data_IF_590376589241
#
_entry.id   IF_590376589241
#
_cell.length_a   1.000
_cell.length_b   1.000
_cell.length_c   1.000
_cell.angle_alpha   90.00
_cell.angle_beta   90.00
_cell.angle_gamma   90.00
#
_symmetry.space_group_name_H-M   'P 1'
#
loop_
_entity.id
_entity.type
_entity.pdbx_description
1 polymer ?
#
# COMPACT_ATOMS: atom_id res chain seq x y z
N UNK A 1 36.76 40.79 49.22
CA UNK A 1 36.71 39.84 49.82
C UNK A 1 36.19 38.66 49.17
N UNK A 2 37.10 38.57 47.69
CA UNK A 2 36.67 37.13 47.78
C UNK A 2 37.31 36.07 47.80
N UNK A 3 36.20 35.39 48.66
CA UNK A 3 37.18 33.65 48.97
C UNK A 3 37.64 32.77 47.52
N UNK A 4 38.38 32.59 47.52
CA UNK A 4 39.24 31.44 46.65
C UNK A 4 38.63 30.18 46.62
N UNK A 5 37.94 29.43 45.62
CA UNK A 5 37.39 28.00 45.77
C UNK A 5 38.88 27.32 45.24
N UNK A 6 39.24 26.68 46.03
CA UNK A 6 40.24 25.67 46.05
C UNK A 6 39.38 24.57 45.09
N UNK A 7 40.29 24.50 43.82
CA UNK A 7 40.23 22.84 42.73
C UNK A 7 39.97 21.97 43.58
N UNK A 8 38.98 21.33 44.25
CA UNK A 8 38.58 19.84 45.40
C UNK A 8 38.39 19.11 44.13
N UNK A 9 39.29 17.56 44.57
CA UNK A 9 39.41 16.78 44.06
C UNK A 9 37.66 15.82 43.01
N UNK A 10 36.51 16.51 43.26
CA UNK A 10 35.57 16.06 42.83
C UNK A 10 35.51 17.00 41.86
N UNK A 11 35.07 16.59 40.56
CA UNK A 11 34.68 17.31 39.33
C UNK A 11 33.47 17.41 40.10
N UNK A 12 32.55 18.46 39.95
CA UNK A 12 31.29 18.09 40.08
C UNK A 12 30.65 18.32 38.66
N UNK A 13 29.66 17.02 38.69
CA UNK A 13 28.95 16.82 37.17
C UNK A 13 28.78 17.87 36.47
N UNK A 14 29.18 17.56 35.12
CA UNK A 14 28.96 19.48 34.62
C UNK A 14 27.01 18.88 34.40
N UNK A 15 25.96 20.02 34.76
CA UNK A 15 25.04 20.00 34.76
C UNK A 15 24.49 19.78 33.05
N UNK A 16 24.12 18.95 33.26
CA UNK A 16 23.01 18.43 31.55
C UNK A 16 22.19 19.66 31.39
N UNK A 17 22.24 20.98 30.37
CA UNK A 17 21.39 21.02 29.88
C UNK A 17 20.95 20.33 29.09
N UNK A 18 19.95 20.24 29.44
CA UNK A 18 18.95 19.38 28.34
C UNK A 18 18.41 20.12 27.26
N UNK A 19 19.35 20.38 26.19
CA UNK A 19 18.83 20.69 24.73
C UNK A 19 17.83 20.76 23.70
N UNK A 20 16.58 19.98 24.23
CA UNK A 20 15.59 19.88 24.17
C UNK A 20 14.59 20.41 25.21
N UNK A 21 13.73 21.21 24.66
CA UNK A 21 12.67 21.86 25.68
C UNK A 21 11.74 20.39 26.13
N UNK A 22 11.32 20.23 27.62
CA UNK A 22 10.58 19.03 27.93
C UNK A 22 9.48 19.03 27.18
N UNK A 23 8.49 17.78 26.78
CA UNK A 23 7.69 17.76 25.70
C UNK A 23 6.64 18.22 26.93
N UNK A 24 5.49 19.65 26.65
CA UNK A 24 5.06 20.22 27.48
C UNK A 24 3.98 19.33 27.70
N UNK A 25 3.63 18.95 28.82
CA UNK A 25 2.51 18.12 29.52
C UNK A 25 1.66 18.67 29.17
N UNK A 26 0.83 19.08 28.42
CA UNK A 26 -0.24 19.79 28.06
C UNK A 26 -1.09 18.39 28.29
N UNK A 27 -1.44 17.74 29.17
CA UNK A 27 -2.86 16.90 29.79
C UNK A 27 -3.92 17.69 29.19
N UNK A 28 -4.47 16.61 27.59
CA UNK A 28 -5.35 17.52 27.39
C UNK A 28 -6.80 17.19 28.73
N UNK A 29 -7.02 18.22 28.82
CA UNK A 29 -7.99 18.17 30.02
C UNK A 29 -9.22 18.30 29.35
N UNK A 30 -9.81 17.93 28.51
CA UNK A 30 -10.74 18.03 27.17
C UNK A 30 -11.94 17.09 27.56
N UNK A 31 -12.08 16.18 28.77
CA UNK A 31 -13.04 15.35 28.88
C UNK A 31 -13.47 15.14 30.41
N UNK A 32 -13.57 16.68 31.42
CA UNK A 32 -13.92 16.57 32.30
C UNK A 32 -15.70 15.90 32.26
N UNK A 33 -15.56 14.13 32.50
CA UNK A 33 -17.20 13.97 32.61
C UNK A 33 -17.65 14.31 33.77
N UNK A 34 -18.57 15.22 33.96
CA UNK A 34 -19.42 15.72 34.77
C UNK A 34 -20.09 14.89 35.88
N UNK A 35 -20.39 13.59 35.13
CA UNK A 35 -20.52 12.75 36.46
C UNK A 35 -20.79 11.01 35.68
N UNK A 36 -19.98 9.91 36.00
CA UNK A 36 -19.49 8.99 36.13
C UNK A 36 -20.37 7.80 36.43
N UNK A 37 -21.56 7.31 35.20
CA UNK A 37 -22.33 6.37 35.79
C UNK A 37 -21.29 4.49 35.77
N UNK A 38 -21.69 3.89 37.06
CA UNK A 38 -21.19 2.85 36.71
C UNK A 38 -22.00 1.48 37.02
N UNK A 39 -22.18 1.38 35.92
CA UNK A 39 -23.77 -0.13 35.37
C UNK A 39 -22.50 -1.04 35.80
N UNK A 40 -22.83 -2.02 37.14
CA UNK A 40 -22.55 -3.33 37.42
C UNK A 40 -22.51 -4.45 36.06
N UNK A 41 -23.94 -4.45 35.56
CA UNK A 41 -23.67 -5.41 34.43
C UNK A 41 -22.46 -4.87 33.42
N UNK A 42 -22.39 -3.84 32.98
CA UNK A 42 -21.59 -3.44 32.12
C UNK A 42 -20.02 -3.49 32.17
N UNK A 43 -19.94 -3.27 33.86
CA UNK A 43 -18.64 -3.77 34.42
C UNK A 43 -17.72 -5.39 34.10
N UNK A 44 -19.61 -6.40 33.83
CA UNK A 44 -19.04 -7.83 34.45
C UNK A 44 -19.36 -7.77 33.21
N UNK A 45 -19.74 -7.57 31.57
CA UNK A 45 -19.35 -7.72 30.78
C UNK A 45 -18.19 -7.38 29.86
N UNK A 46 -17.49 -6.23 31.20
CA UNK A 46 -16.17 -5.65 30.35
C UNK A 46 -15.42 -6.98 30.86
N UNK A 47 -15.60 -7.10 32.29
CA UNK A 47 -15.03 -8.26 32.98
C UNK A 47 -14.34 -9.85 32.31
N UNK A 48 -15.78 -10.03 31.80
CA UNK A 48 -15.51 -11.61 31.09
C UNK A 48 -15.70 -11.64 29.99
N UNK A 49 -16.07 -10.33 29.23
CA UNK A 49 -15.89 -9.81 27.73
C UNK A 49 -14.58 -9.94 27.17
N UNK A 50 -13.50 -10.17 27.60
CA UNK A 50 -12.07 -9.72 27.28
C UNK A 50 -12.09 -10.16 25.63
N UNK A 51 -12.52 -11.38 25.27
CA UNK A 51 -12.39 -11.86 23.90
C UNK A 51 -13.29 -10.68 22.89
N UNK A 52 -14.36 -10.69 23.19
CA UNK A 52 -14.90 -9.55 22.82
C UNK A 52 -14.35 -8.45 22.47
N UNK A 53 -13.82 -7.53 23.47
CA UNK A 53 -12.79 -6.58 23.41
C UNK A 53 -11.71 -6.61 22.43
N UNK A 54 -11.03 -7.65 22.16
CA UNK A 54 -10.19 -8.25 21.48
C UNK A 54 -10.62 -7.96 20.12
N UNK A 55 -11.17 -8.72 19.68
CA UNK A 55 -12.18 -8.89 18.37
C UNK A 55 -12.94 -7.52 18.40
N UNK A 56 -13.42 -6.92 19.19
CA UNK A 56 -13.71 -5.30 18.48
C UNK A 56 -12.11 -4.43 18.23
N UNK A 57 -11.48 -4.79 18.82
CA UNK A 57 -10.48 -3.86 18.82
C UNK A 57 -9.73 -4.17 17.53
N UNK A 58 -9.59 -5.61 16.71
CA UNK A 58 -9.20 -5.65 15.26
C UNK A 58 -10.18 -5.47 14.67
N UNK A 59 -11.70 -5.68 14.53
CA UNK A 59 -12.02 -4.64 13.90
C UNK A 59 -12.59 -3.59 13.92
N UNK A 60 -12.18 -2.61 14.51
CA UNK A 60 -12.16 -1.59 14.19
C UNK A 60 -11.05 -0.56 14.10
N UNK A 61 -9.69 -1.47 14.30
CA UNK A 61 -8.47 -1.38 12.95
C UNK A 61 -8.18 -1.56 11.83
N UNK A 62 -9.47 -2.85 11.87
CA UNK A 62 -9.57 -3.32 10.34
C UNK A 62 -10.73 -1.68 9.58
N UNK A 63 -11.65 -1.21 10.49
CA UNK A 63 -12.55 -0.79 9.69
C UNK A 63 -11.82 0.73 9.65
N UNK A 64 -11.25 0.96 10.48
CA UNK A 64 -10.66 2.28 10.51
C UNK A 64 -9.28 2.14 9.12
N UNK A 65 -8.64 1.59 8.73
CA UNK A 65 -7.62 0.99 7.72
C UNK A 65 -8.28 0.94 6.51
N UNK A 66 -9.78 0.35 6.26
CA UNK A 66 -10.54 0.31 5.31
C UNK A 66 -11.14 1.79 5.14
N UNK A 67 -11.53 2.94 6.07
CA UNK A 67 -11.98 4.06 5.80
C UNK A 67 -10.63 4.94 5.36
N UNK A 68 -8.93 4.93 6.06
CA UNK A 68 -8.47 5.41 4.93
C UNK A 68 -7.96 4.83 3.98
N UNK A 69 -8.16 3.78 3.39
CA UNK A 69 -8.23 3.46 2.30
C UNK A 69 -8.83 3.85 1.02
N UNK A 70 -9.98 4.22 1.21
CA UNK A 70 -11.44 4.60 0.34
C UNK A 70 -10.50 6.19 0.69
N UNK A 71 -10.78 6.68 1.74
CA UNK A 71 -10.23 8.46 1.15
C UNK A 71 -8.72 8.20 0.59
N UNK A 72 -7.62 7.96 0.61
CA UNK A 72 -6.74 7.07 -0.33
C UNK A 72 -7.08 7.18 -1.86
N UNK A 73 -7.81 6.06 -1.89
CA UNK A 73 -8.48 6.17 -3.26
C UNK A 73 -9.07 7.61 -3.84
N UNK A 74 -10.18 7.67 -3.40
CA UNK A 74 -10.67 9.13 -3.62
C UNK A 74 -9.96 10.05 -3.83
N UNK A 75 -8.62 10.69 -2.97
CA UNK A 75 -7.88 11.40 -3.07
C UNK A 75 -6.88 11.59 -4.27
N UNK A 76 -6.50 10.05 -4.42
CA UNK A 76 -5.41 9.84 -5.71
C UNK A 76 -6.47 9.83 -6.93
N UNK A 77 -7.77 9.55 -7.14
CA UNK A 77 -8.80 9.84 -8.21
C UNK A 77 -8.53 11.41 -8.39
N UNK A 78 -9.07 12.01 -7.27
CA UNK A 78 -8.87 13.33 -7.46
C UNK A 78 -7.97 14.25 -8.02
N UNK A 79 -6.77 13.72 -7.59
CA UNK A 79 -5.59 14.34 -7.99
C UNK A 79 -5.46 13.60 -9.74
N UNK A 80 -5.48 12.82 -10.10
CA UNK A 80 -5.53 12.08 -11.41
C UNK A 80 -6.22 13.18 -12.32
N UNK A 81 -7.62 13.57 -11.92
CA UNK A 81 -8.48 14.26 -12.48
C UNK A 81 -7.99 16.17 -12.98
N UNK A 82 -7.34 16.34 -11.91
CA UNK A 82 -7.00 17.55 -11.30
C UNK A 82 -5.38 17.64 -12.34
N UNK A 83 -4.27 16.71 -12.83
CA UNK A 83 -3.71 16.62 -13.41
C UNK A 83 -3.89 16.27 -14.75
N UNK A 84 -5.21 15.44 -15.20
CA UNK A 84 -5.68 15.60 -16.41
C UNK A 84 -6.28 17.10 -17.37
N UNK A 85 -7.09 17.47 -15.81
CA UNK A 85 -7.28 18.83 -16.03
C UNK A 85 -6.24 20.01 -16.61
N UNK A 86 -5.16 20.19 -15.86
CA UNK A 86 -4.26 20.73 -15.78
C UNK A 86 -3.41 20.46 -17.30
N UNK A 87 -3.08 19.33 -17.35
CA UNK A 87 -2.02 19.01 -19.00
C UNK A 87 -2.95 19.29 -20.14
N UNK A 88 -4.60 19.11 -19.94
CA UNK A 88 -5.55 19.97 -20.95
C UNK A 88 -5.16 21.36 -21.36
N UNK A 89 -4.98 22.18 -19.77
CA UNK A 89 -4.75 23.65 -19.97
C UNK A 89 -3.76 24.12 -20.24
N UNK A 90 -2.55 23.13 -20.11
CA UNK A 90 -1.41 23.53 -20.39
C UNK A 90 -1.29 23.39 -21.89
N UNK A 91 -1.76 22.50 -22.63
CA UNK A 91 -1.92 21.85 -24.21
C UNK A 91 -2.58 23.23 -25.06
N UNK A 92 -4.08 23.34 -24.26
CA UNK A 92 -4.53 24.55 -25.02
C UNK A 92 -3.59 26.03 -24.85
N UNK A 93 -3.15 26.04 -23.68
CA UNK A 93 -2.18 27.07 -23.85
C UNK A 93 -1.03 26.98 -24.65
N UNK A 94 -0.75 26.11 -25.04
CA UNK A 94 0.90 26.21 -26.23
C UNK A 94 0.05 25.54 -27.58
N UNK A 95 -1.35 25.49 -27.36
CA UNK A 95 -1.92 25.48 -28.81
C UNK A 95 -1.93 27.21 -29.16
N UNK A 96 -3.02 27.42 -28.48
CA UNK A 96 -3.06 29.14 -28.73
C UNK A 96 -1.73 30.23 -28.60
N UNK A 97 -0.81 29.62 -27.91
CA UNK A 97 0.36 30.07 -28.17
C UNK A 97 1.22 30.17 -29.41
N UNK A 98 1.29 29.24 -30.08
CA UNK A 98 1.41 28.73 -31.32
C UNK A 98 0.70 29.33 -32.65
N UNK A 99 -0.18 29.60 -32.88
CA UNK A 99 -1.79 30.51 -33.41
C UNK A 99 -1.02 31.64 -32.73
N UNK A 100 -0.85 32.05 -31.63
CA UNK A 100 -0.28 34.03 -31.97
C UNK A 100 0.78 33.92 -32.68
N UNK A 101 1.62 33.47 -32.24
CA UNK A 101 3.04 33.33 -33.32
C UNK A 101 2.93 33.32 -34.38
N UNK A 102 1.87 31.94 -34.90
CA UNK A 102 1.89 32.24 -36.69
C UNK A 102 1.07 33.54 -37.19
N UNK A 103 -0.09 33.87 -36.44
CA UNK A 103 -0.88 35.12 -36.38
C UNK A 103 0.12 36.67 -36.62
N UNK A 104 1.04 36.52 -35.54
CA UNK A 104 2.02 37.64 -35.24
C UNK A 104 3.12 37.75 -36.99
N UNK A 105 4.10 36.65 -37.16
CA UNK A 105 4.39 36.54 -38.09
C UNK A 105 3.92 36.89 -39.67
N UNK A 106 2.00 36.25 -39.60
CA UNK A 106 1.68 36.69 -40.85
C UNK A 106 1.41 38.18 -41.11
N UNK A 107 1.38 39.04 -39.66
CA UNK A 107 1.00 40.53 -39.70
C UNK A 107 2.32 40.98 -40.82
N UNK A 108 3.62 39.94 -40.43
CA UNK A 108 5.18 41.13 -41.00
C UNK A 108 4.92 40.20 -42.19
N UNK A 109 4.55 39.64 -42.88
CA UNK A 109 4.21 39.25 -44.08
C UNK A 109 3.24 39.29 -45.02
N UNK A 110 2.41 40.10 -44.94
CA UNK A 110 1.01 40.65 -45.49
C UNK A 110 1.80 42.07 -46.83
N UNK A 111 2.27 40.99 -48.05
CA UNK A 111 2.53 41.96 -48.85
C UNK A 111 2.30 40.20 -49.82
N UNK A 112 1.41 40.18 -51.11
CA UNK A 112 0.66 39.38 -51.68
C UNK A 112 0.13 37.91 -50.91
N UNK A 113 -0.80 37.07 -51.18
CA UNK A 113 -1.59 35.78 -51.96
C UNK A 113 -2.56 35.44 -51.72
N UNK A 114 -3.59 35.73 -52.03
CA UNK A 114 -4.59 35.13 -51.94
C UNK A 114 -4.76 33.92 -52.94
N UNK A 115 -4.61 32.93 -51.87
CA UNK A 115 -5.15 31.39 -52.85
C UNK A 115 -7.10 31.05 -52.03
N UNK A 116 -8.04 30.77 -52.95
CA UNK A 116 -8.76 30.32 -52.33
C UNK A 116 -8.64 28.45 -52.56
N UNK A 117 -8.39 28.24 -51.39
CA UNK A 117 -8.45 26.40 -51.05
C UNK A 117 -10.04 26.60 -50.79
N UNK A 118 -10.44 25.92 -52.38
CA UNK A 118 -11.97 25.23 -52.06
C UNK A 118 -12.07 23.83 -51.66
N UNK A 119 -11.36 23.41 -50.64
CA UNK A 119 -11.96 22.28 -49.77
C UNK A 119 -13.29 21.38 -49.43
N UNK A 120 -13.60 21.04 -50.71
CA UNK A 120 -15.20 20.05 -50.25
C UNK A 120 -14.40 18.76 -50.27
N UNK A 121 -13.80 17.98 -49.45
CA UNK A 121 -13.48 16.74 -49.06
C UNK A 121 -14.88 16.41 -47.94
N UNK A 122 -15.65 15.76 -48.74
CA UNK A 122 -17.02 15.19 -47.85
C UNK A 122 -16.51 14.17 -46.76
N UNK A 123 -16.29 14.45 -45.37
CA UNK A 123 -15.74 13.56 -44.49
C UNK A 123 -16.70 12.16 -44.84
N UNK A 124 -15.86 11.17 -45.14
CA UNK A 124 -16.87 9.94 -45.14
C UNK A 124 -16.55 9.44 -43.89
N UNK A 125 -17.36 9.21 -43.40
CA UNK A 125 -17.64 8.68 -41.66
C UNK A 125 -16.97 7.38 -41.80
N UNK A 126 -15.69 7.32 -40.24
CA UNK A 126 -15.18 6.34 -40.12
C UNK A 126 -16.58 4.67 -40.27
N UNK A 127 -15.85 4.00 -41.86
CA UNK A 127 -16.45 2.56 -41.68
C UNK A 127 -15.91 2.41 -40.51
N UNK A 128 -17.03 1.12 -39.80
CA UNK A 128 -16.37 0.97 -38.53
C UNK A 128 -15.31 -0.40 -38.52
N UNK A 129 -14.20 0.02 -38.40
CA UNK A 129 -13.06 -0.98 -38.04
C UNK A 129 -12.76 -1.58 -37.01
N UNK A 130 -14.00 -1.18 -36.16
CA UNK A 130 -13.59 -2.53 -34.99
C UNK A 130 -14.27 -3.74 -35.17
N UNK A 131 -14.85 -4.27 -36.83
CA UNK A 131 -14.89 -5.52 -37.45
C UNK A 131 -13.95 -6.48 -37.25
N UNK A 132 -12.23 -5.71 -37.98
CA UNK A 132 -11.69 -6.21 -37.85
C UNK A 132 -10.39 -6.76 -36.96
N UNK A 133 -10.84 -6.22 -35.98
CA UNK A 133 -9.99 -6.25 -35.13
C UNK A 133 -10.26 -7.11 -33.92
N UNK A 134 -11.34 -7.79 -33.77
CA UNK A 134 -11.91 -8.71 -33.15
C UNK A 134 -11.33 -9.86 -33.02
N UNK A 135 -10.46 -10.08 -33.87
CA UNK A 135 -9.76 -11.21 -33.17
C UNK A 135 -9.47 -11.31 -31.73
N UNK A 136 -9.31 -11.72 -30.28
CA UNK A 136 -8.23 -11.23 -29.68
C UNK A 136 -6.77 -11.70 -29.27
N UNK A 137 -6.04 -11.10 -29.90
CA UNK A 137 -4.56 -11.81 -30.52
C UNK A 137 -4.23 -10.99 -28.93
N UNK A 138 -3.66 -12.13 -28.21
CA UNK A 138 -3.68 -12.02 -26.87
C UNK A 138 -2.03 -11.99 -26.80
N UNK A 139 -1.88 -10.44 -26.47
CA UNK A 139 -0.52 -9.55 -27.07
C UNK A 139 -0.20 -10.09 -25.22
N UNK A 140 -0.01 -11.01 -24.60
CA UNK A 140 0.75 -11.57 -23.56
C UNK A 140 2.09 -11.40 -23.41
N UNK A 141 2.47 -10.25 -22.71
CA UNK A 141 4.15 -9.58 -22.76
C UNK A 141 4.24 -10.78 -21.69
N UNK A 142 4.94 -12.06 -21.84
CA UNK A 142 5.68 -12.91 -20.81
C UNK A 142 6.75 -12.27 -20.61
N UNK A 143 6.90 -11.58 -19.20
CA UNK A 143 7.80 -11.32 -18.48
C UNK A 143 8.81 -12.49 -18.40
N UNK A 144 9.79 -13.41 -18.83
CA UNK A 144 9.91 -14.59 -18.57
C UNK A 144 11.49 -14.16 -17.19
N UNK A 145 11.00 -13.84 -15.85
CA UNK A 145 12.42 -13.86 -14.87
C UNK A 145 13.03 -15.48 -14.88
N UNK A 146 14.03 -15.33 -15.60
CA UNK A 146 14.88 -16.33 -16.24
C UNK A 146 15.66 -17.16 -14.67
N UNK A 147 15.53 -16.59 -13.38
CA UNK A 147 15.33 -17.41 -12.22
C UNK A 147 14.39 -18.35 -11.47
N UNK A 148 12.92 -17.69 -12.50
CA UNK A 148 11.80 -19.18 -11.58
C UNK A 148 10.96 -20.00 -12.55
N UNK A 149 12.07 -21.65 -12.15
CA UNK A 149 11.09 -22.21 -13.24
C UNK A 149 9.87 -22.10 -12.22
N UNK A 150 8.62 -21.80 -12.83
CA UNK A 150 7.11 -22.75 -11.91
C UNK A 150 6.62 -23.00 -13.00
N UNK A 151 6.59 -24.39 -13.62
CA UNK A 151 5.63 -25.20 -14.78
C UNK A 151 4.68 -24.70 -13.80
N UNK A 152 3.75 -24.43 -15.19
CA UNK A 152 2.26 -24.43 -14.89
C UNK A 152 1.30 -25.25 -15.49
N UNK A 153 0.60 -26.29 -15.23
CA UNK A 153 -0.26 -27.26 -15.76
C UNK A 153 -1.45 -27.01 -15.86
N UNK A 154 -1.93 -26.83 -17.14
CA UNK A 154 -3.18 -26.48 -17.71
C UNK A 154 -4.14 -27.57 -17.89
N UNK A 155 -4.95 -28.25 -16.78
CA UNK A 155 -6.07 -29.15 -16.60
C UNK A 155 -7.28 -28.72 -17.68
N UNK A 156 -7.40 -29.65 -18.31
CA UNK A 156 -9.01 -29.41 -18.63
C UNK A 156 -10.20 -29.15 -17.68
N UNK A 157 -11.25 -28.57 -17.28
CA UNK A 157 -11.79 -28.11 -16.61
C UNK A 157 -13.54 -28.01 -17.39
N UNK A 158 -14.53 -28.85 -16.99
CA UNK A 158 -16.00 -28.58 -17.59
C UNK A 158 -16.53 -27.50 -16.73
N UNK A 159 -16.78 -26.51 -17.50
CA UNK A 159 -17.97 -25.53 -16.74
C UNK A 159 -19.16 -25.71 -16.58
N UNK A 160 -19.61 -25.91 -15.48
CA UNK A 160 -21.01 -26.18 -15.47
C UNK A 160 -21.47 -24.97 -14.72
N UNK A 161 -23.16 -25.38 -15.19
CA UNK A 161 -24.15 -24.05 -14.27
C UNK A 161 -23.77 -24.42 -12.45
N UNK A 162 -23.63 -25.56 -11.68
CA UNK A 162 -23.10 -25.43 -10.68
C UNK A 162 -21.27 -25.66 -10.41
N UNK A 163 -20.85 -24.97 -11.00
CA UNK A 163 -19.34 -24.98 -11.24
C UNK A 163 -18.31 -25.61 -11.90
N UNK A 164 -17.25 -25.33 -11.76
CA UNK A 164 -15.81 -26.28 -12.29
C UNK A 164 -15.48 -27.00 -11.81
N UNK A 165 -16.04 -29.02 -12.43
CA UNK A 165 -15.57 -29.87 -11.82
C UNK A 165 -14.56 -30.65 -12.84
N UNK A 166 -13.86 -30.99 -11.60
CA UNK A 166 -12.29 -31.78 -12.48
C UNK A 166 -12.78 -32.94 -12.95
N UNK A 167 -12.55 -33.46 -14.17
CA UNK A 167 -12.59 -34.43 -14.74
C UNK A 167 -11.86 -35.46 -14.52
N UNK A 168 -12.03 -36.61 -13.54
CA UNK A 168 -11.31 -37.34 -13.00
C UNK A 168 -11.48 -38.75 -13.95
N UNK A 169 -9.93 -39.30 -14.49
CA UNK A 169 -9.63 -40.17 -15.49
C UNK A 169 -9.45 -41.24 -14.48
N UNK A 170 -10.81 -42.52 -14.39
CA UNK A 170 -10.43 -43.38 -13.97
C UNK A 170 -9.58 -44.57 -14.15
N UNK A 171 -7.85 -44.48 -14.42
CA UNK A 171 -7.21 -46.00 -14.51
C UNK A 171 -7.55 -46.73 -13.53
N UNK A 172 -8.13 -48.19 -13.85
CA UNK A 172 -8.06 -49.62 -13.26
C UNK A 172 -6.97 -49.84 -12.80
N UNK A 173 -7.10 -50.49 -11.12
CA UNK A 173 -6.32 -51.60 -10.81
C UNK A 173 -6.86 -52.26 -8.95
N UNK A 174 -7.56 -52.74 -9.01
CA UNK A 174 -8.01 -54.20 -8.10
C UNK A 174 -7.61 -53.99 -6.47
N UNK A 175 -9.07 -53.99 -6.17
CA UNK A 175 -9.32 -54.91 -4.60
C UNK A 175 -8.72 -54.58 -3.38
N UNK A 176 -9.15 -54.84 -1.98
CA UNK A 176 -10.96 -55.36 -1.50
C UNK A 176 -11.93 -54.60 -0.84
N UNK A 177 -12.59 -54.83 -0.88
CA UNK A 177 -14.01 -54.03 0.00
C UNK A 177 -13.61 -54.38 1.38
N UNK A 178 -13.67 -53.24 2.09
CA UNK A 178 -13.64 -53.44 3.78
C UNK A 178 -15.01 -52.66 4.28
N UNK A 179 -15.70 -53.46 4.88
CA UNK A 179 -16.69 -52.76 5.49
C UNK A 179 -16.94 -51.90 6.43
N UNK A 180 -17.56 -50.84 6.70
CA UNK A 180 -17.55 -49.79 7.83
C UNK A 180 -18.00 -50.21 9.21
N UNK A 181 -17.44 -49.97 9.69
CA UNK A 181 -17.95 -50.40 11.18
C UNK A 181 -18.20 -48.80 11.66
N UNK A 182 -19.23 -48.74 12.44
CA UNK A 182 -19.98 -47.45 12.90
C UNK A 182 -18.95 -46.94 14.27
N UNK A 183 -18.59 -45.68 13.84
CA UNK A 183 -17.86 -44.85 14.73
C UNK A 183 -18.62 -43.56 15.23
N UNK A 184 -18.64 -43.73 16.92
CA UNK A 184 -19.06 -42.61 17.55
C UNK A 184 -18.92 -40.96 16.87
N UNK A 185 -19.59 -40.00 17.14
CA UNK A 185 -19.23 -38.76 16.97
C UNK A 185 -19.08 -37.96 17.54
N UNK A 186 -17.87 -38.30 18.49
CA UNK A 186 -17.49 -37.40 19.50
C UNK A 186 -16.16 -37.45 20.05
N UNK A 187 -14.91 -37.33 19.56
CA UNK A 187 -13.76 -36.95 18.78
C UNK A 187 -12.99 -35.76 18.40
N UNK A 188 -13.12 -34.01 18.87
CA UNK A 188 -12.50 -33.78 17.62
C UNK A 188 -11.09 -33.93 18.06
N UNK A 189 -10.15 -34.53 17.40
CA UNK A 189 -8.86 -34.34 16.83
C UNK A 189 -8.21 -33.44 17.48
N UNK A 190 -7.65 -32.55 18.08
CA UNK A 190 -7.33 -31.32 18.35
C UNK A 190 -6.37 -31.37 17.45
N UNK A 191 -5.73 -30.47 16.42
CA UNK A 191 -4.84 -30.29 15.89
C UNK A 191 -3.84 -29.51 15.79
N UNK A 192 -2.69 -30.33 16.20
CA UNK A 192 -1.39 -30.58 16.41
C UNK A 192 -0.60 -29.42 15.87
N UNK A 193 -0.61 -27.99 16.19
CA UNK A 193 0.31 -26.90 14.92
C UNK A 193 1.58 -27.40 15.34
N UNK A 194 2.59 -27.35 14.46
CA UNK A 194 3.97 -27.72 14.20
C UNK A 194 4.58 -26.95 15.02
N UNK A 195 5.21 -27.55 16.32
CA UNK A 195 6.20 -26.49 17.28
C UNK A 195 7.40 -25.88 16.25
N UNK A 196 7.22 -24.23 16.25
CA UNK A 196 8.53 -23.44 15.76
C UNK A 196 9.82 -24.46 16.19
N UNK A 197 10.47 -24.25 15.55
CA UNK A 197 12.13 -24.57 16.38
C UNK A 197 12.62 -23.41 16.56
N UNK A 198 13.52 -22.91 17.63
CA UNK A 198 14.05 -22.26 18.23
C UNK A 198 14.92 -21.59 17.71
N UNK A 199 14.96 -20.67 16.92
CA UNK A 199 15.85 -20.41 15.97
C UNK A 199 17.34 -20.17 16.60
N UNK A 200 18.42 -20.84 16.64
CA UNK A 200 19.73 -20.55 17.15
C UNK A 200 20.43 -19.65 16.39
N UNK A 201 20.14 -18.55 17.61
CA UNK A 201 21.30 -17.09 17.18
C UNK A 201 22.63 -17.61 16.89
N UNK A 202 22.70 -17.23 15.44
CA UNK A 202 24.26 -17.23 15.21
C UNK A 202 24.40 -16.08 14.97
N UNK A 203 25.65 -15.04 15.76
CA UNK A 203 25.84 -14.26 15.57
C UNK A 203 26.30 -13.98 14.31
N UNK A 204 25.82 -12.81 13.43
CA UNK A 204 26.43 -12.50 12.01
C UNK A 204 28.35 -12.55 11.89
N UNK A 205 28.14 -12.61 11.07
CA UNK A 205 30.08 -12.71 10.93
C UNK A 205 30.58 -11.33 10.91
N UNK A 206 31.60 -11.17 11.52
CA UNK A 206 31.99 -9.72 11.13
C UNK A 206 31.97 -8.67 10.35
N UNK A 207 31.82 -9.14 9.08
CA UNK A 207 31.42 -8.34 7.95
C UNK A 207 30.26 -8.05 8.11
N UNK A 208 29.11 -9.19 8.13
CA UNK A 208 27.67 -8.84 7.75
C UNK A 208 26.81 -7.59 9.16
N UNK A 209 27.76 -8.06 10.19
CA UNK A 209 27.44 -6.89 11.50
C UNK A 209 28.24 -5.62 10.77
N UNK A 210 29.26 -4.97 10.69
CA UNK A 210 29.75 -4.35 9.77
C UNK A 210 28.56 -3.73 9.07
N UNK A 211 28.09 -4.38 7.72
CA UNK A 211 27.38 -3.38 6.98
C UNK A 211 26.29 -3.62 7.34
N UNK A 212 25.07 -4.08 8.51
CA UNK A 212 24.01 -3.98 8.92
C UNK A 212 24.43 -2.56 9.98
N UNK A 213 25.58 -2.11 10.69
CA UNK A 213 26.14 -1.07 11.59
C UNK A 213 26.12 -0.06 10.92
N UNK A 214 26.61 0.08 9.62
CA UNK A 214 26.56 1.05 8.50
C UNK A 214 25.37 1.42 7.63
N UNK A 215 24.37 0.87 7.68
CA UNK A 215 23.20 0.82 7.33
C UNK A 215 22.20 1.59 7.90
N UNK A 216 22.15 0.93 9.47
CA UNK A 216 21.95 1.96 10.60
C UNK A 216 21.80 3.29 10.63
N UNK A 217 23.63 3.35 10.18
CA UNK A 217 23.97 4.91 10.75
C UNK A 217 23.78 5.58 9.83
N UNK A 218 23.86 5.49 8.30
CA UNK A 218 22.94 6.28 7.37
C UNK A 218 21.45 5.97 7.71
N UNK A 219 20.64 5.64 8.12
CA UNK A 219 19.34 5.83 8.10
C UNK A 219 18.97 6.47 9.31
N UNK A 220 19.91 6.63 10.05
CA UNK A 220 19.86 7.13 11.65
C UNK A 220 20.16 8.65 10.92
N UNK A 221 21.10 8.70 10.32
CA UNK A 221 21.56 9.91 9.59
C UNK A 221 20.58 10.68 8.35
N UNK A 222 19.81 9.96 7.91
CA UNK A 222 18.38 10.02 6.59
C UNK A 222 17.58 10.84 7.68
N UNK A 223 17.40 10.16 8.39
CA UNK A 223 15.68 11.02 9.98
C UNK A 223 16.24 12.10 10.85
N UNK A 224 17.43 11.60 11.35
CA UNK A 224 17.87 13.34 11.74
C UNK A 224 18.41 14.39 10.43
N UNK A 225 18.60 14.39 9.22
CA UNK A 225 18.55 15.15 8.36
C UNK A 225 16.54 15.60 8.10
N UNK A 226 15.94 14.98 8.09
CA UNK A 226 14.87 15.09 7.35
C UNK A 226 13.93 15.66 8.98
N UNK A 227 14.42 15.61 10.10
CA UNK A 227 14.03 16.15 11.20
C UNK A 227 14.58 17.75 11.57
N UNK A 228 15.89 18.15 11.04
CA UNK A 228 16.26 19.47 10.47
C UNK A 228 15.86 20.18 9.21
N UNK A 229 15.24 19.42 8.64
CA UNK A 229 14.32 20.42 7.64
C UNK A 229 13.13 20.45 7.56
N UNK A 230 12.58 19.49 8.58
CA UNK A 230 10.65 20.09 9.02
C UNK A 230 10.71 20.50 10.15
N UNK A 231 12.19 21.74 10.42
CA UNK A 231 11.99 22.34 11.78
C UNK A 231 12.56 23.97 10.99
#
# INVERSE_FOLDING_TARGET
MNPSIEPGIFRNPRLKKFLLPLPSKRFKSGNKLEEISFDSNLREEYLTGFHKRKVARIKNAQAEAEKKSREERRNLRKKLREERKHDLEAHIEAVNAALKRLDNTSEENDEDTEAEVKDTEKFEGFCDENQLLSSPMDYGEEFIDEEKYTTVTVEAIDVSKNGLLKKTVPEKRDAPKIQPVASDPNEKLKTKWPKKSKKKFRYETKAVRKLQNRKEKLDKRKFAAARKRSK
#
